data_IF_165675540135
#
_entry.id   IF_165675540135
#
_cell.length_a   1.000
_cell.length_b   1.000
_cell.length_c   1.000
_cell.angle_alpha   90.00
_cell.angle_beta   90.00
_cell.angle_gamma   90.00
#
_symmetry.space_group_name_H-M   'P 1'
#
loop_
_entity.id
_entity.type
_entity.pdbx_description
1 polymer ?
#
# COMPACT_ATOMS: atom_id res chain seq x y z
N UNK A 1 -20.41 -9.39 18.27
CA UNK A 1 -19.15 -9.39 18.14
C UNK A 1 -18.45 -7.98 18.62
N UNK A 2 -18.97 -6.86 18.00
CA UNK A 2 -17.84 -5.56 18.19
C UNK A 2 -18.16 -5.28 19.49
N UNK A 3 -18.91 -5.40 20.23
CA UNK A 3 -19.70 -4.40 21.65
C UNK A 3 -18.34 -5.24 22.73
N UNK A 4 -17.95 -6.88 21.58
CA UNK A 4 -17.17 -7.58 23.16
C UNK A 4 -15.62 -7.21 22.71
N UNK A 5 -15.19 -6.61 21.33
CA UNK A 5 -14.29 -6.36 21.03
C UNK A 5 -14.00 -4.64 21.46
N UNK A 6 -15.04 -4.09 22.49
CA UNK A 6 -14.97 -2.86 22.92
C UNK A 6 -14.78 -1.49 21.19
N UNK A 7 -15.61 -2.13 20.03
CA UNK A 7 -15.43 -1.36 19.84
C UNK A 7 -16.61 -0.61 18.95
N UNK A 8 -17.68 -0.88 19.84
CA UNK A 8 -18.72 -0.09 20.14
C UNK A 8 -19.10 0.16 21.35
N UNK A 9 -19.62 1.22 22.20
CA UNK A 9 -20.23 1.72 23.38
C UNK A 9 -21.74 1.75 23.38
N UNK A 10 -22.48 0.74 24.26
CA UNK A 10 -23.89 0.95 24.29
C UNK A 10 -24.35 2.18 25.25
N UNK A 11 -25.16 2.00 25.14
CA UNK A 11 -26.33 2.92 25.92
C UNK A 11 -27.60 2.85 26.51
N UNK A 12 -28.30 2.80 27.39
CA UNK A 12 -29.39 2.56 27.54
C UNK A 12 -30.56 3.68 27.89
N UNK A 13 -31.66 3.96 26.28
CA UNK A 13 -32.21 4.91 26.67
C UNK A 13 -33.55 4.38 27.15
N UNK A 14 -34.15 3.85 27.75
CA UNK A 14 -35.49 2.99 28.65
C UNK A 14 -35.51 2.02 27.18
N UNK A 15 -35.85 1.37 26.98
CA UNK A 15 -36.01 0.21 25.82
C UNK A 15 -35.21 -0.13 24.76
N UNK A 16 -34.70 1.35 24.08
CA UNK A 16 -33.72 1.68 23.40
C UNK A 16 -32.34 1.21 23.45
N UNK A 17 -31.51 0.91 22.99
CA UNK A 17 -30.05 0.45 23.04
C UNK A 17 -29.48 1.23 22.23
N UNK A 18 -28.43 2.70 22.48
CA UNK A 18 -27.91 3.43 21.18
C UNK A 18 -26.99 3.07 21.52
N UNK A 19 -26.18 2.60 20.36
CA UNK A 19 -24.63 2.09 20.17
C UNK A 19 -23.32 3.21 19.50
N UNK A 20 -22.48 3.83 20.06
CA UNK A 20 -21.53 4.52 19.83
C UNK A 20 -20.47 3.56 19.33
N UNK A 21 -19.93 4.55 18.19
CA UNK A 21 -18.64 3.99 17.29
C UNK A 21 -17.58 4.64 19.10
N UNK A 22 -16.83 3.64 19.09
CA UNK A 22 -15.54 3.64 20.18
C UNK A 22 -14.17 3.38 18.73
N UNK A 23 -13.33 4.43 18.36
CA UNK A 23 -12.03 4.50 17.51
C UNK A 23 -10.87 4.03 18.40
N UNK A 24 -10.89 3.88 20.16
CA UNK A 24 -10.01 3.85 20.90
C UNK A 24 -9.12 2.79 20.94
N UNK A 25 -9.86 1.40 20.79
CA UNK A 25 -9.36 0.10 20.79
C UNK A 25 -8.61 -0.32 19.05
N UNK A 26 -9.06 0.43 17.86
CA UNK A 26 -8.57 0.70 16.46
C UNK A 26 -7.15 1.59 16.51
N UNK A 27 -6.51 2.12 17.75
CA UNK A 27 -5.57 2.75 17.60
C UNK A 27 -4.06 2.24 17.70
N UNK A 28 -4.45 0.87 18.76
CA UNK A 28 -3.16 0.11 18.73
C UNK A 28 -3.00 -0.42 17.50
N UNK A 29 -3.83 -1.13 16.33
CA UNK A 29 -3.40 -0.97 15.30
C UNK A 29 -2.96 -0.17 14.40
N UNK A 30 -3.60 0.92 14.59
CA UNK A 30 -3.14 2.38 13.65
C UNK A 30 -1.33 2.14 13.67
N UNK A 31 -0.95 2.57 14.75
CA UNK A 31 -0.08 2.87 15.65
C UNK A 31 1.10 1.83 15.00
N UNK A 32 0.71 0.71 15.27
CA UNK A 32 1.39 -0.34 14.80
C UNK A 32 1.54 -0.75 13.16
N UNK A 33 0.13 -0.81 12.56
CA UNK A 33 0.35 -0.36 10.97
C UNK A 33 1.76 0.91 10.30
N UNK A 34 1.40 2.00 11.27
CA UNK A 34 2.13 3.51 10.71
C UNK A 34 4.17 2.84 10.32
N UNK A 35 4.49 2.00 11.78
CA UNK A 35 5.39 1.47 11.60
C UNK A 35 6.03 0.90 10.14
N UNK A 36 4.71 -0.33 9.92
CA UNK A 36 5.18 -1.36 8.27
C UNK A 36 4.84 -0.24 7.42
N UNK A 37 4.21 1.23 7.17
CA UNK A 37 4.09 2.05 5.86
C UNK A 37 4.51 2.33 5.41
N UNK A 38 5.69 2.73 6.17
CA UNK A 38 7.16 3.55 5.99
C UNK A 38 7.77 2.42 5.58
N UNK A 39 8.14 1.09 5.96
CA UNK A 39 8.26 0.35 5.30
C UNK A 39 8.12 -0.31 4.01
N UNK A 40 6.94 -0.28 3.95
CA UNK A 40 6.48 -1.13 2.61
C UNK A 40 6.72 0.04 1.18
N UNK A 41 7.05 1.26 2.14
CA UNK A 41 6.68 2.17 0.80
C UNK A 41 7.91 2.34 0.00
N UNK A 42 9.07 1.73 0.53
CA UNK A 42 10.19 2.07 0.26
C UNK A 42 10.50 0.50 -0.83
N UNK A 43 10.08 -0.30 0.37
CA UNK A 43 10.07 -1.43 -0.49
C UNK A 43 9.22 -1.80 -1.61
N UNK A 44 7.94 -1.27 -1.97
CA UNK A 44 7.01 -1.26 -2.85
C UNK A 44 8.11 -0.16 -3.90
N UNK A 45 8.58 0.59 -3.53
CA UNK A 45 9.20 1.93 -4.48
C UNK A 45 10.16 1.33 -5.28
N UNK A 46 10.90 0.28 -4.57
CA UNK A 46 12.50 -0.39 -5.31
C UNK A 46 11.70 -1.31 -5.93
N UNK A 47 10.91 -2.29 -5.40
CA UNK A 47 10.36 -3.20 -6.55
C UNK A 47 9.80 -2.63 -8.00
N UNK A 48 8.92 -1.70 -7.81
CA UNK A 48 8.38 -1.16 -8.95
C UNK A 48 9.72 -0.20 -10.15
N UNK A 49 10.56 -0.29 -9.43
CA UNK A 49 11.79 0.63 -10.56
C UNK A 49 12.82 -0.86 -10.73
N UNK A 50 12.73 -1.32 -9.94
CA UNK A 50 13.38 -2.60 -10.72
C UNK A 50 12.60 -3.35 -11.68
N UNK A 51 11.27 -3.74 -11.68
CA UNK A 51 10.73 -4.17 -12.74
C UNK A 51 10.64 -3.65 -13.75
N UNK A 52 10.37 -1.93 -13.55
CA UNK A 52 10.24 -1.69 -14.90
C UNK A 52 11.42 -1.00 -15.66
N UNK A 53 12.87 -1.25 -15.00
CA UNK A 53 14.59 -1.97 -15.46
C UNK A 53 14.42 -2.63 -16.06
N UNK A 54 13.68 -3.51 -15.62
CA UNK A 54 13.86 -4.71 -16.52
C UNK A 54 13.10 -5.03 -17.49
N UNK A 55 11.93 -4.00 -17.61
CA UNK A 55 10.99 -4.11 -18.92
C UNK A 55 11.72 -2.87 -19.66
N UNK A 56 11.94 -2.08 -19.14
CA UNK A 56 12.51 -1.27 -20.10
C UNK A 56 14.14 -1.60 -21.23
N UNK A 57 15.16 -2.68 -20.42
CA UNK A 57 15.87 -3.48 -20.92
C UNK A 57 15.08 -4.41 -22.09
N UNK A 58 14.73 -4.97 -21.71
CA UNK A 58 13.60 -6.16 -22.62
C UNK A 58 13.31 -5.73 -23.67
N UNK A 59 12.65 -4.38 -23.99
CA UNK A 59 11.92 -3.56 -24.77
C UNK A 59 12.96 -3.02 -25.75
N UNK A 60 14.23 -3.00 -25.12
CA UNK A 60 15.28 -2.47 -26.19
C UNK A 60 16.10 -3.54 -26.27
N UNK A 61 15.74 -4.27 -27.10
CA UNK A 61 15.74 -5.21 -28.10
C UNK A 61 17.34 -4.75 -29.02
N UNK A 62 18.31 -5.03 -28.92
CA UNK A 62 19.86 -4.96 -30.07
C UNK A 62 19.83 -3.70 -30.96
N UNK A 63 19.85 -2.36 -30.55
CA UNK A 63 20.16 -1.87 -31.68
C UNK A 63 21.05 -1.93 -33.06
N UNK A 64 20.81 -2.56 -33.97
CA UNK A 64 21.49 -2.74 -35.17
C UNK A 64 22.33 -1.37 -35.50
N UNK A 65 24.05 -1.83 -35.84
CA UNK A 65 24.60 -0.62 -35.93
C UNK A 65 24.64 -0.31 -37.38
N UNK A 66 23.67 0.71 -37.60
CA UNK A 66 23.39 2.00 -38.99
C UNK A 66 24.65 1.67 -39.79
N UNK A 67 25.02 0.66 -40.55
CA UNK A 67 25.94 0.78 -42.03
C UNK A 67 25.69 2.32 -42.17
N UNK A 68 27.41 3.05 -41.82
CA UNK A 68 27.06 3.98 -42.98
C UNK A 68 27.81 3.85 -44.36
N UNK A 69 26.90 4.30 -45.33
CA UNK A 69 27.20 3.69 -46.87
C UNK A 69 28.30 5.03 -47.09
N UNK A 70 29.01 4.86 -47.35
CA UNK A 70 30.15 5.51 -47.98
C UNK A 70 29.72 5.68 -49.23
N UNK A 71 30.22 6.86 -49.74
CA UNK A 71 29.44 7.67 -51.07
C UNK A 71 30.61 7.50 -51.75
N UNK A 72 31.05 6.59 -52.86
CA UNK A 72 31.53 6.88 -53.84
C UNK A 72 31.54 7.57 -55.11
#
# INVERSE_FOLDING_TARGET
LLRRARLVEESRHGRNRVYRLNPGPLRVVDTWLDHYRSFWQGSLANLKSYVEAEYAKESSGPQQPKRKKRKT
#
